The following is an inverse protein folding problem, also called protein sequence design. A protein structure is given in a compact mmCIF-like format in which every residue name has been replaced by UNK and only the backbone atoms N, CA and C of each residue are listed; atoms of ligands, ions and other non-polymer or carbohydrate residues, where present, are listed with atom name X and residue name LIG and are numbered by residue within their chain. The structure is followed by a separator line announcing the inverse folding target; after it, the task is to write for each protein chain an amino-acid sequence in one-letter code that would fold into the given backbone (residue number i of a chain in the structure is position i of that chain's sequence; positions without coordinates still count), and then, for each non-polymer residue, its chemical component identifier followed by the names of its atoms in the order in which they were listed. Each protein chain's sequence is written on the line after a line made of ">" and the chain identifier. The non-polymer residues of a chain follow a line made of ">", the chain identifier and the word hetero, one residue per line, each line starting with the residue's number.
data_IF_995471577508
#
_entry.id   IF_995471577508
#
_cell.length_a   1.000
_cell.length_b   1.000
_cell.length_c   1.000
_cell.angle_alpha   90.00
_cell.angle_beta   90.00
_cell.angle_gamma   90.00
#
_symmetry.space_group_name_H-M   'P 1'
#
loop_
_entity.id
_entity.type
_entity.pdbx_description
1 polymer ?
#
# COMPACT_ATOMS: atom_id res chain seq x y z
N UNK A 1 23.24 4.55 -6.42
CA UNK A 1 21.79 5.31 -7.04
C UNK A 1 21.10 3.98 -6.89
N UNK A 2 20.01 3.76 -5.93
CA UNK A 2 19.61 2.31 -5.87
C UNK A 2 17.89 2.63 -6.50
N UNK A 3 17.48 2.01 -7.09
CA UNK A 3 15.72 1.90 -7.88
C UNK A 3 14.87 1.15 -6.71
N UNK A 4 13.65 2.02 -6.42
CA UNK A 4 12.60 1.64 -6.13
C UNK A 4 11.90 1.42 -6.71
N UNK A 5 10.98 0.23 -6.72
CA UNK A 5 10.15 0.18 -8.03
C UNK A 5 8.30 0.76 -7.36
N UNK A 6 7.91 1.19 -7.99
CA UNK A 6 6.51 1.65 -7.69
C UNK A 6 5.21 1.04 -7.76
N UNK A 7 4.69 -0.05 -7.19
CA UNK A 7 3.49 -1.00 -7.98
C UNK A 7 2.21 -0.38 -7.56
N UNK A 8 1.00 -0.44 -8.49
CA UNK A 8 0.15 0.05 -8.70
C UNK A 8 -0.49 -1.57 -8.33
N UNK A 9 -1.69 -1.72 -7.29
CA UNK A 9 -2.62 -2.39 -7.52
C UNK A 9 -4.03 -2.19 -7.27
N UNK A 10 -5.16 -3.10 -8.04
CA UNK A 10 -6.14 -3.05 -8.55
C UNK A 10 -7.33 -3.19 -6.87
N UNK A 11 -7.10 -2.36 -5.77
CA UNK A 11 -7.66 -2.30 -4.29
C UNK A 11 -7.49 -4.04 -4.05
N UNK A 12 -6.37 -5.02 -4.40
CA UNK A 12 -5.65 -6.27 -3.87
C UNK A 12 -4.25 -5.63 -3.17
N UNK A 13 -4.22 -4.59 -2.92
CA UNK A 13 -2.59 -4.14 -2.70
C UNK A 13 -2.23 -4.97 -1.11
N UNK A 14 -3.45 -5.24 -0.11
CA UNK A 14 -3.49 -6.20 1.18
C UNK A 14 -3.02 -7.51 0.82
N UNK A 15 -3.45 -7.70 0.01
CA UNK A 15 -3.17 -9.36 -0.66
C UNK A 15 -1.91 -9.45 -0.86
N UNK A 16 -1.69 -8.83 -1.81
CA UNK A 16 -0.32 -8.56 -2.35
C UNK A 16 1.06 -8.65 -0.83
N UNK A 17 0.65 -7.74 -0.39
CA UNK A 17 1.41 -7.32 0.88
C UNK A 17 1.34 -8.71 1.98
N UNK A 18 0.45 -9.63 2.24
CA UNK A 18 0.50 -10.63 2.98
C UNK A 18 1.27 -12.07 2.26
N UNK A 19 0.88 -11.77 0.72
CA UNK A 19 1.74 -12.87 -0.02
C UNK A 19 3.31 -12.64 -0.23
N UNK A 20 3.58 -11.03 -0.09
CA UNK A 20 5.03 -10.74 -0.37
C UNK A 20 5.80 -11.16 1.04
N UNK A 21 4.74 -10.82 2.56
CA UNK A 21 5.37 -11.09 3.68
C UNK A 21 5.92 -12.52 3.60
N UNK A 22 4.90 -13.18 3.43
CA UNK A 22 4.96 -14.90 3.81
C UNK A 22 5.84 -15.65 2.68
N UNK A 23 5.66 -15.24 1.00
CA UNK A 23 6.75 -15.63 0.03
C UNK A 23 8.31 -14.96 0.05
N UNK A 24 8.43 -13.66 0.39
CA UNK A 24 9.95 -13.33 0.53
C UNK A 24 10.66 -12.77 1.82
N UNK A 25 9.80 -12.73 2.71
CA UNK A 25 9.79 -12.37 4.10
C UNK A 25 10.06 -10.82 4.67
N UNK A 26 8.88 -10.06 3.48
CA UNK A 26 9.01 -8.84 3.11
C UNK A 26 8.58 -8.40 4.43
N UNK A 27 8.86 -7.09 4.78
CA UNK A 27 8.54 -6.03 6.04
C UNK A 27 7.77 -4.79 5.83
N UNK A 28 6.46 -5.03 5.91
CA UNK A 28 5.81 -3.43 5.57
C UNK A 28 6.35 -2.27 6.59
N UNK A 29 7.05 -1.55 6.36
CA UNK A 29 7.31 -0.65 6.80
C UNK A 29 6.73 1.12 6.87
N UNK A 30 5.28 1.37 6.07
CA UNK A 30 4.92 1.97 5.98
C UNK A 30 3.43 1.55 5.66
N UNK A 31 1.88 1.72 5.64
CA UNK A 31 0.99 1.81 5.52
C UNK A 31 -0.11 2.82 5.97
N UNK A 32 -0.84 3.26 4.68
CA UNK A 32 -1.87 4.34 5.14
C UNK A 32 -2.81 3.37 4.27
N UNK A 33 -4.37 4.21 5.04
CA UNK A 33 -5.61 3.50 4.04
C UNK A 33 -6.01 5.05 3.39
N UNK A 34 -7.08 4.89 2.57
CA UNK A 34 -7.62 5.90 2.10
C UNK A 34 -8.13 6.93 2.97
N UNK A 35 -8.66 6.49 4.23
CA UNK A 35 -8.98 7.28 5.04
C UNK A 35 -8.16 7.80 5.89
N UNK A 36 -7.26 7.91 5.85
CA UNK A 36 -5.90 8.45 6.52
C UNK A 36 -5.03 9.22 5.75
N UNK A 37 -6.07 9.65 4.19
CA UNK A 37 -5.31 10.47 3.75
C UNK A 37 -5.18 12.14 4.36
N UNK A 38 -3.95 12.60 3.86
CA UNK A 38 -4.41 14.22 4.99
C UNK A 38 -5.11 15.21 4.00
N UNK A 39 -4.84 14.69 2.82
CA UNK A 39 -5.84 15.73 1.87
C UNK A 39 -7.43 14.89 1.32
N UNK A 40 -7.97 14.61 1.68
CA UNK A 40 -9.63 13.69 1.44
C UNK A 40 -10.21 14.65 0.32
N UNK A 41 -10.78 13.45 -0.28
CA UNK A 41 -11.45 14.19 -1.51
C UNK A 41 -12.77 14.40 -0.67
N UNK A 42 -13.82 15.79 -1.51
CA UNK A 42 -14.78 16.04 -1.34
C UNK A 42 -16.02 14.93 -0.95
N UNK A 43 -16.56 14.91 0.08
CA UNK A 43 -17.44 13.81 0.65
C UNK A 43 -18.41 13.25 -0.43
N UNK A 44 -18.74 12.49 -0.80
CA UNK A 44 -19.22 11.70 -1.41
C UNK A 44 -18.64 11.68 -3.11
N UNK A 45 -17.11 11.46 -3.32
CA UNK A 45 -15.82 11.12 -4.29
C UNK A 45 -15.60 9.65 -3.90
N UNK A 46 -15.70 9.81 -2.73
CA UNK A 46 -15.09 8.24 -2.26
C UNK A 46 -16.29 6.93 -2.34
N UNK A 47 -16.37 5.90 -3.46
CA UNK A 47 -16.78 5.24 -3.28
C UNK A 47 -16.57 4.38 -2.16
N UNK A 48 -17.65 3.33 -1.60
CA UNK A 48 -18.50 2.98 -0.16
C UNK A 48 -17.18 1.94 -0.46
N UNK A 49 -16.54 1.83 0.70
CA UNK A 49 -15.82 0.31 1.08
C UNK A 49 -14.21 0.65 0.38
N UNK A 50 -13.85 1.99 -0.21
CA UNK A 50 -12.76 2.22 -0.93
C UNK A 50 -11.40 2.99 0.58
N UNK A 51 -12.28 3.16 1.62
CA UNK A 51 -11.56 3.84 2.88
C UNK A 51 -10.80 3.17 3.97
N UNK A 52 -11.66 1.63 3.61
CA UNK A 52 -10.39 0.53 4.52
C UNK A 52 -9.31 0.38 3.16
N UNK A 53 -9.33 0.45 1.96
CA UNK A 53 -8.31 -0.29 1.31
C UNK A 53 -6.85 0.64 1.23
N UNK A 54 -5.87 -0.18 1.13
CA UNK A 54 -4.49 0.56 1.43
C UNK A 54 -4.51 1.12 -0.24
N UNK A 55 -4.31 2.58 0.50
CA UNK A 55 -3.87 4.19 -0.27
C UNK A 55 -1.91 3.95 -0.55
N UNK A 56 -1.54 3.64 0.11
CA UNK A 56 0.14 3.71 -0.61
C UNK A 56 0.79 2.73 0.70
N UNK A 57 1.94 2.31 0.71
CA UNK A 57 2.64 1.23 1.81
C UNK A 57 3.89 1.20 0.92
N UNK A 58 4.85 0.72 1.83
CA UNK A 58 6.33 0.88 1.50
C UNK A 58 6.73 -0.45 2.22
N UNK A 59 7.32 -1.22 1.71
CA UNK A 59 7.93 -2.32 1.76
C UNK A 59 9.65 -2.61 1.59
N UNK A 60 10.14 -3.50 2.53
CA UNK A 60 11.37 -3.94 2.58
C UNK A 60 11.41 -5.04 1.98
N UNK A 61 11.96 -5.58 1.73
CA UNK A 61 12.50 -7.22 1.63
C UNK A 61 14.43 -7.40 0.91
N UNK A 62 14.73 -7.91 2.55
CA UNK A 62 16.36 -7.91 2.35
C UNK A 62 16.70 -6.40 2.31
N UNK A 63 18.21 -5.91 1.32
CA UNK A 63 18.12 -4.56 1.34
C UNK A 63 17.36 -3.68 0.28
N UNK A 64 16.18 -4.04 -0.36
CA UNK A 64 15.12 -3.12 -1.14
C UNK A 64 13.97 -2.79 -0.84
N UNK A 65 13.66 -1.53 -1.26
CA UNK A 65 12.62 -1.00 -0.59
C UNK A 65 11.67 -0.34 -1.62
N UNK A 66 10.57 -1.13 -2.16
CA UNK A 66 9.61 -1.01 -3.07
C UNK A 66 8.25 -0.15 -1.89
#
# INVERSE_FOLDING_TARGET
>A
MAVQPYLFFNGNCEEALEFYKKALGAEVTMLMRFKENPDPPPPGQIPPGLDEKVMHASLRIGDAEL
#
